data_IF_551155545049
#
_entry.id   IF_551155545049
#
_cell.length_a   1.000
_cell.length_b   1.000
_cell.length_c   1.000
_cell.angle_alpha   90.00
_cell.angle_beta   90.00
_cell.angle_gamma   90.00
#
_symmetry.space_group_name_H-M   'P 1'
#
loop_
_entity.id
_entity.type
_entity.pdbx_description
1 polymer ?
#
# COMPACT_ATOMS: atom_id res chain seq x y z
N UNK A 1 2.57 0.42 -15.20
CA UNK A 1 2.87 1.42 -14.31
C UNK A 1 4.08 0.91 -12.90
N UNK A 2 5.14 1.07 -12.52
CA UNK A 2 5.64 0.90 -11.50
C UNK A 2 5.88 1.66 -10.52
N UNK A 3 5.30 1.16 -8.78
CA UNK A 3 5.19 2.18 -7.98
C UNK A 3 6.13 1.49 -7.05
N UNK A 4 5.97 2.90 -6.15
CA UNK A 4 7.38 2.24 -5.24
C UNK A 4 6.50 2.20 -3.51
N UNK A 5 6.24 0.92 -3.21
CA UNK A 5 5.03 0.08 -2.01
C UNK A 5 5.97 0.13 -0.64
N UNK A 6 5.16 1.13 0.43
CA UNK A 6 5.62 0.79 1.95
C UNK A 6 4.95 0.45 3.08
N UNK A 7 5.27 -0.80 3.77
CA UNK A 7 4.84 -1.10 4.68
C UNK A 7 5.42 -0.87 5.93
N UNK A 8 4.56 -0.58 6.57
CA UNK A 8 5.33 -0.16 8.51
C UNK A 8 4.18 -1.14 9.46
N UNK A 9 4.86 -1.24 10.37
CA UNK A 9 4.11 -2.32 11.85
C UNK A 9 4.04 -3.56 11.39
N UNK A 10 2.74 -4.15 11.87
CA UNK A 10 2.92 -5.53 11.70
C UNK A 10 2.56 -6.10 10.19
N UNK A 11 2.14 -5.00 9.37
CA UNK A 11 2.33 -5.29 7.60
C UNK A 11 3.57 -5.54 7.19
N UNK A 12 4.14 -5.34 7.65
CA UNK A 12 5.70 -5.39 7.14
C UNK A 12 6.15 -6.69 7.13
N UNK A 13 5.63 -7.35 8.70
CA UNK A 13 6.72 -8.66 9.43
C UNK A 13 6.24 -9.40 8.30
N UNK A 14 7.21 -10.99 7.78
CA UNK A 14 7.22 -11.56 6.91
C UNK A 14 6.82 -11.47 5.18
N UNK A 15 6.93 -9.63 4.96
CA UNK A 15 6.81 -9.48 4.13
C UNK A 15 7.78 -8.62 3.58
N UNK A 16 7.97 -7.03 3.50
CA UNK A 16 8.31 -6.17 3.14
C UNK A 16 8.57 -4.83 3.72
N UNK A 17 10.16 -4.46 4.12
CA UNK A 17 9.46 -2.46 4.31
C UNK A 17 9.24 -1.83 3.29
N UNK A 18 9.60 -2.01 2.09
CA UNK A 18 9.92 -1.34 0.62
C UNK A 18 10.30 -1.79 -0.77
N UNK A 19 9.37 -1.98 -1.45
CA UNK A 19 9.85 -2.83 -2.52
C UNK A 19 8.87 -1.76 -4.11
N UNK A 20 9.53 -2.05 -5.14
CA UNK A 20 8.81 -1.60 -6.15
C UNK A 20 8.01 -2.35 -6.87
N UNK A 21 6.95 -1.89 -7.36
CA UNK A 21 5.64 -2.58 -7.63
C UNK A 21 5.04 -2.81 -8.94
N UNK A 22 5.17 -3.67 -9.82
CA UNK A 22 5.11 -3.61 -11.25
C UNK A 22 2.95 -3.88 -11.31
N UNK A 23 2.26 -2.68 -12.09
CA UNK A 23 0.65 -2.93 -12.17
C UNK A 23 0.50 -2.45 -13.43
N UNK A 24 -0.68 -3.34 -13.81
CA UNK A 24 -1.64 -2.75 -14.64
C UNK A 24 -1.67 -1.07 -15.15
N UNK A 25 -1.73 -0.64 -16.14
CA UNK A 25 -2.19 1.07 -16.50
C UNK A 25 -3.57 0.99 -15.76
N UNK A 26 -3.81 2.33 -14.78
CA UNK A 26 -5.17 2.60 -14.60
C UNK A 26 -5.66 1.57 -12.92
N UNK A 27 -4.46 0.72 -12.52
CA UNK A 27 -4.57 0.09 -11.54
C UNK A 27 -4.86 0.95 -9.85
N UNK A 28 -5.53 0.66 -9.31
CA UNK A 28 -6.23 1.69 -7.66
C UNK A 28 -5.57 0.51 -6.78
N UNK A 29 -5.31 1.47 -5.51
CA UNK A 29 -4.79 1.15 -4.14
C UNK A 29 -4.98 0.25 -4.10
N UNK A 30 -6.28 -0.65 -4.32
CA UNK A 30 -6.63 -1.78 -3.79
C UNK A 30 -6.12 -2.82 -4.56
N UNK A 31 -5.63 -2.92 -5.55
CA UNK A 31 -4.53 -3.83 -6.54
C UNK A 31 -3.51 -4.15 -5.50
N UNK A 32 -2.84 -3.34 -5.15
CA UNK A 32 -1.23 -3.70 -4.52
C UNK A 32 -1.49 -4.28 -3.22
N UNK A 33 -2.73 -4.19 -2.58
CA UNK A 33 -3.09 -4.81 -1.09
C UNK A 33 -3.23 -6.35 -1.79
N UNK A 34 -4.31 -6.64 -2.87
CA UNK A 34 -4.81 -8.17 -3.62
C UNK A 34 -2.97 -8.64 -3.94
N UNK A 35 -2.26 -7.72 -4.81
CA UNK A 35 -1.18 -8.24 -5.13
C UNK A 35 -0.28 -8.85 -4.64
N UNK A 36 -0.39 -8.23 -3.19
CA UNK A 36 1.00 -8.45 -1.43
C UNK A 36 0.18 -9.09 -0.84
N UNK A 37 -1.16 -9.73 -0.83
CA UNK A 37 -1.85 -10.52 0.15
C UNK A 37 -1.83 -10.20 1.23
N UNK A 38 -2.07 -8.29 1.41
CA UNK A 38 -1.63 -8.05 2.52
C UNK A 38 -3.55 -8.06 2.97
N UNK A 39 -3.62 -8.03 4.76
CA UNK A 39 -4.92 -8.17 4.98
C UNK A 39 -5.54 -7.27 5.04
N UNK A 40 -6.91 -7.08 4.48
CA UNK A 40 -7.49 -5.90 4.02
C UNK A 40 -7.81 -5.21 5.57
N UNK A 41 -8.67 -5.84 6.62
CA UNK A 41 -9.01 -5.50 7.48
C UNK A 41 -7.75 -5.09 8.99
N UNK A 42 -6.34 -5.59 8.56
CA UNK A 42 -5.36 -4.96 9.07
C UNK A 42 -4.53 -3.35 8.46
N UNK A 43 -4.94 -3.50 7.23
CA UNK A 43 -4.71 -1.99 6.63
C UNK A 43 -5.29 -0.37 7.39
N UNK A 44 -5.39 -0.13 8.45
CA UNK A 44 -6.24 1.17 8.53
C UNK A 44 -5.49 2.38 7.88
N UNK A 45 -4.41 2.74 7.39
CA UNK A 45 -4.06 3.91 6.73
C UNK A 45 -3.23 3.70 5.32
N UNK A 46 -4.08 4.23 3.94
CA UNK A 46 -3.35 4.17 3.17
C UNK A 46 -3.02 5.70 2.42
N UNK A 47 -2.10 5.95 2.19
CA UNK A 47 -1.25 7.05 1.69
C UNK A 47 -0.36 6.81 0.17
N UNK A 48 -1.18 8.08 -0.34
CA UNK A 48 -0.22 8.17 -2.04
C UNK A 48 0.36 9.16 -1.73
N UNK A 49 1.55 9.52 -1.69
CA UNK A 49 2.20 10.70 -1.84
C UNK A 49 2.12 11.76 -1.20
N UNK A 50 2.65 10.96 0.44
CA UNK A 50 1.95 11.76 1.70
C UNK A 50 1.34 11.96 2.11
N UNK A 51 -0.19 11.00 1.31
CA UNK A 51 -1.51 11.96 1.52
C UNK A 51 -2.40 11.21 1.36
N UNK A 52 -3.57 11.19 2.48
CA UNK A 52 -4.84 10.26 2.37
C UNK A 52 -5.03 10.03 1.51
N UNK A 53 -5.39 8.17 0.98
CA UNK A 53 -5.75 7.95 0.01
C UNK A 53 -6.82 6.77 0.39
N UNK A 54 -7.69 7.04 -0.87
CA UNK A 54 -8.85 5.93 -0.82
C UNK A 54 -8.56 4.90 -1.18
N UNK A 55 -9.42 3.43 -1.14
CA UNK A 55 -8.91 2.24 -2.24
C UNK A 55 -8.99 2.16 -3.38
N UNK A 56 -9.72 2.86 -3.92
CA UNK A 56 -10.36 2.90 -5.16
C UNK A 56 -9.63 3.66 -6.34
N UNK A 57 -8.65 4.90 -5.14
CA UNK A 57 -8.00 5.60 -6.23
C UNK A 57 -7.16 5.29 -6.76
N UNK A 58 -6.96 5.67 -8.31
CA UNK A 58 -5.97 5.45 -9.11
C UNK A 58 -4.50 5.69 -9.13
N UNK A 59 -3.56 4.77 -9.18
CA UNK A 59 -2.58 5.19 -8.97
C UNK A 59 -1.65 5.61 -10.52
N UNK A 60 -0.65 6.25 -10.22
CA UNK A 60 -0.07 7.09 -11.04
C UNK A 60 1.33 6.43 -11.50
N UNK A 61 2.12 5.75 -12.50
CA UNK A 61 3.36 5.80 -12.66
C UNK A 61 4.49 6.59 -11.55
N UNK A 62 5.67 5.59 -10.81
CA UNK A 62 5.90 6.34 -9.75
C UNK A 62 5.82 6.53 -8.56
N UNK A 63 4.13 6.41 -8.17
CA UNK A 63 3.79 7.05 -7.01
C UNK A 63 4.23 6.24 -6.13
N UNK A 64 4.56 6.84 -4.67
CA UNK A 64 4.69 6.27 -3.67
C UNK A 64 3.72 5.58 -2.97
N UNK A 65 3.63 4.56 -2.66
CA UNK A 65 2.13 3.79 -1.92
C UNK A 65 2.37 3.01 -0.25
N UNK A 66 1.87 3.62 0.87
CA UNK A 66 2.16 3.95 2.06
C UNK A 66 0.86 2.78 3.25
N UNK A 67 0.92 1.70 3.73
CA UNK A 67 0.17 1.27 4.14
C UNK A 67 1.10 1.06 5.49
N UNK A 68 -0.12 1.26 6.55
CA UNK A 68 -0.24 1.00 8.05
C UNK A 68 -1.09 0.72 8.82
N UNK A 69 -0.74 -0.41 9.62
CA UNK A 69 -1.88 -1.13 10.63
C UNK A 69 -2.28 -0.19 11.56
N UNK A 70 -3.75 -0.25 12.38
CA UNK A 70 -4.46 0.73 13.52
C UNK A 70 -3.05 1.02 13.97
N UNK A 71 -3.21 2.23 14.76
CA UNK A 71 -2.37 3.35 15.57
C UNK A 71 -2.88 2.49 16.80
N UNK A 72 -2.21 1.87 17.18
CA UNK A 72 -2.72 0.74 18.84
C UNK A 72 -2.96 -0.30 18.87
N UNK A 73 -2.87 -1.65 19.32
CA UNK A 73 -1.58 -1.71 20.40
C UNK A 73 -0.78 -2.60 20.76
N UNK A 74 0.27 -2.08 21.64
CA UNK A 74 1.03 -3.21 22.24
C UNK A 74 0.20 -3.14 23.34
#
# INVERSE_FOLDING_TARGET
>A
MEVNVKLFGDLREGRFMQEKTQLEENSRVIDIIKKHNLPLEQVAICMVNCRGAELEQVLQNQDTVAFSPPVGGM
#
